data_IF_289315191131
#
_entry.id   IF_289315191131
#
_cell.length_a   1.000
_cell.length_b   1.000
_cell.length_c   1.000
_cell.angle_alpha   90.00
_cell.angle_beta   90.00
_cell.angle_gamma   90.00
#
_symmetry.space_group_name_H-M   'P 1'
#
loop_
_entity.id
_entity.type
_entity.pdbx_description
1 polymer ?
#
# COMPACT_ATOMS: atom_id res chain seq x y z
N UNK A 1 10.92 0.48 -29.73
CA UNK A 1 11.89 -0.12 -28.85
C UNK A 1 11.69 1.15 -27.78
N UNK A 2 10.85 1.46 -27.36
CA UNK A 2 10.86 2.54 -26.17
C UNK A 2 9.62 1.80 -25.11
N UNK A 3 9.02 1.17 -25.74
CA UNK A 3 7.77 0.43 -24.74
C UNK A 3 8.41 -0.41 -23.65
N UNK A 4 8.92 -1.11 -24.23
CA UNK A 4 9.85 -2.36 -23.71
C UNK A 4 10.78 -1.84 -22.66
N UNK A 5 11.32 -0.91 -22.94
CA UNK A 5 12.53 -0.15 -22.16
C UNK A 5 11.66 0.56 -21.20
N UNK A 6 11.17 1.35 -21.47
CA UNK A 6 10.18 1.98 -20.04
C UNK A 6 9.52 1.25 -19.48
N UNK A 7 9.22 -0.32 -19.70
CA UNK A 7 8.29 -1.03 -18.53
C UNK A 7 9.35 -1.79 -17.85
N UNK A 8 10.31 -2.27 -18.37
CA UNK A 8 11.22 -2.87 -17.68
C UNK A 8 12.18 -1.89 -16.31
N UNK A 9 11.66 -0.45 -16.93
CA UNK A 9 12.31 0.73 -15.82
C UNK A 9 11.07 0.39 -14.81
N UNK A 10 9.97 1.07 -15.09
CA UNK A 10 8.87 0.73 -14.05
C UNK A 10 8.55 -0.55 -13.40
N UNK A 11 9.11 -1.66 -14.15
CA UNK A 11 9.02 -3.09 -13.31
C UNK A 11 9.92 -3.01 -11.98
N UNK A 12 11.38 -2.45 -11.92
CA UNK A 12 12.57 -2.40 -11.24
C UNK A 12 12.14 -1.38 -10.55
N UNK A 13 11.87 -0.10 -10.93
CA UNK A 13 10.72 0.87 -9.68
C UNK A 13 9.87 0.13 -8.62
N UNK A 14 9.10 -0.27 -9.49
CA UNK A 14 8.01 -1.14 -8.80
C UNK A 14 8.31 -2.24 -7.65
N UNK A 15 9.56 -2.95 -7.80
CA UNK A 15 9.79 -3.74 -7.17
C UNK A 15 10.22 -3.41 -6.23
N UNK A 16 10.72 -2.31 -5.68
CA UNK A 16 12.03 -1.82 -5.15
C UNK A 16 10.84 -0.76 -3.92
N UNK A 17 9.12 -0.65 -4.14
CA UNK A 17 8.12 -0.22 -3.28
C UNK A 17 7.88 -1.15 -2.49
N UNK A 18 7.56 -2.57 -2.35
CA UNK A 18 7.49 -3.31 -1.36
C UNK A 18 8.54 -2.71 0.14
N UNK A 19 7.87 -2.42 1.28
CA UNK A 19 8.69 -2.29 2.37
C UNK A 19 7.81 -3.42 3.60
N UNK A 20 8.85 -3.33 4.05
CA UNK A 20 8.22 -4.83 5.20
C UNK A 20 7.87 -4.53 6.47
N UNK A 21 8.72 -2.84 6.50
CA UNK A 21 8.03 -2.09 8.05
C UNK A 21 6.86 -1.22 7.68
N UNK A 22 5.87 -1.10 8.05
CA UNK A 22 4.71 0.04 7.57
C UNK A 22 4.84 1.57 8.87
N UNK A 23 4.97 2.34 7.90
CA UNK A 23 4.84 3.24 9.02
C UNK A 23 3.43 3.76 9.67
N UNK A 24 3.20 3.95 11.26
CA UNK A 24 2.34 4.08 12.36
C UNK A 24 1.25 5.41 11.53
N UNK A 25 1.91 6.38 10.62
CA UNK A 25 1.55 7.32 9.58
C UNK A 25 0.02 7.33 8.74
N UNK A 26 -0.95 7.04 9.27
CA UNK A 26 -2.38 7.19 8.38
C UNK A 26 -2.27 7.64 6.94
N UNK A 27 -1.85 9.06 6.86
CA UNK A 27 -1.41 9.54 5.65
C UNK A 27 -0.12 9.07 4.92
N UNK A 28 0.47 8.74 5.26
CA UNK A 28 1.68 7.90 4.59
C UNK A 28 1.54 6.67 4.24
N UNK A 29 0.54 5.60 5.37
CA UNK A 29 0.27 4.70 4.49
C UNK A 29 -0.60 4.61 3.07
N UNK A 30 -2.09 5.99 3.25
CA UNK A 30 -2.62 6.59 2.27
C UNK A 30 -1.66 6.86 0.84
N UNK A 31 -0.70 7.33 1.14
CA UNK A 31 0.56 7.65 0.01
C UNK A 31 1.37 6.84 -0.65
N UNK A 32 1.57 6.00 0.32
CA UNK A 32 2.21 4.71 -0.10
C UNK A 32 0.96 3.77 -1.05
N UNK A 33 -0.17 3.76 -0.82
CA UNK A 33 -1.28 3.12 -1.17
C UNK A 33 -1.60 3.41 -2.97
N UNK A 34 -1.52 4.98 -2.51
CA UNK A 34 -1.83 5.77 -4.09
C UNK A 34 -0.11 5.62 -5.12
N UNK A 35 0.55 5.30 -4.28
CA UNK A 35 1.59 5.21 -5.29
C UNK A 35 2.46 3.99 -6.10
N UNK A 36 1.76 2.74 -5.25
CA UNK A 36 1.74 1.42 -5.71
C UNK A 36 0.27 1.06 -6.86
N UNK A 37 -0.78 2.13 -6.69
CA UNK A 37 -1.82 1.61 -7.62
C UNK A 37 -0.95 2.55 -8.67
N UNK A 38 -0.51 3.88 -8.56
CA UNK A 38 -0.28 4.22 -9.59
C UNK A 38 0.92 3.76 -10.94
N UNK A 39 1.94 3.32 -10.22
CA UNK A 39 2.81 2.22 -10.36
C UNK A 39 2.05 1.18 -11.36
N UNK A 40 1.04 0.40 -10.40
CA UNK A 40 0.11 -1.32 -11.34
C UNK A 40 -0.50 -0.60 -12.31
N UNK A 41 -0.84 0.40 -12.25
CA UNK A 41 -1.73 0.96 -13.65
C UNK A 41 -1.00 1.55 -14.80
N UNK A 42 0.43 2.13 -14.47
CA UNK A 42 1.31 2.38 -15.76
C UNK A 42 1.82 0.71 -15.94
N UNK A 43 2.24 -0.67 -15.24
CA UNK A 43 2.33 -1.85 -15.76
C UNK A 43 1.77 -2.44 -16.42
N UNK A 44 0.26 -1.73 -15.87
CA UNK A 44 -0.75 -2.96 -16.57
C UNK A 44 -1.16 -2.17 -18.15
N UNK A 45 -1.52 -0.98 -18.68
CA UNK A 45 -1.34 -0.58 -19.38
C UNK A 45 -0.01 -0.02 -20.59
N UNK A 46 1.61 -0.63 -19.82
CA UNK A 46 2.23 -0.67 -21.13
C UNK A 46 2.70 -2.33 -21.51
N UNK A 47 1.76 -3.42 -20.61
CA UNK A 47 1.81 -5.19 -20.68
C UNK A 47 0.54 -4.99 -21.87
N UNK A 48 0.01 -4.42 -21.69
CA UNK A 48 -1.34 -4.54 -22.68
C UNK A 48 -0.98 -4.00 -24.31
N UNK A 49 0.36 -3.35 -24.13
CA UNK A 49 1.05 -3.45 -25.69
C UNK A 49 1.11 -4.90 -26.38
N UNK A 50 0.76 -5.27 -27.55
CA UNK A 50 1.31 -6.20 -28.17
C UNK A 50 2.63 -6.22 -28.85
N UNK A 51 3.70 -5.22 -28.25
CA UNK A 51 4.97 -5.45 -29.23
C UNK A 51 6.04 -5.42 -27.83
N UNK A 52 5.77 -6.43 -26.47
CA UNK A 52 6.31 -6.83 -25.77
C UNK A 52 6.76 -7.85 -26.04
N UNK A 53 7.68 -8.78 -25.74
CA UNK A 53 8.08 -9.82 -25.24
C UNK A 53 7.20 -11.35 -24.57
N UNK A 54 7.38 -12.48 -25.08
CA UNK A 54 6.69 -13.03 -23.64
C UNK A 54 6.90 -13.13 -22.23
N UNK A 55 8.11 -13.04 -22.55
CA UNK A 55 10.00 -12.70 -21.41
C UNK A 55 9.22 -11.47 -20.21
N UNK A 56 8.62 -10.23 -20.94
CA UNK A 56 8.54 -9.18 -20.14
C UNK A 56 7.10 -9.02 -20.44
N UNK A 57 6.22 -9.74 -21.03
CA UNK A 57 4.91 -9.52 -20.19
C UNK A 57 4.50 -10.60 -19.11
N UNK A 58 5.46 -11.84 -18.87
CA UNK A 58 5.15 -12.20 -17.73
C UNK A 58 5.76 -11.34 -16.72
N UNK A 59 6.78 -10.52 -16.72
CA UNK A 59 7.78 -9.92 -15.62
C UNK A 59 6.78 -8.84 -15.57
N UNK A 60 6.16 -8.29 -16.34
CA UNK A 60 5.44 -7.67 -15.71
C UNK A 60 4.11 -8.09 -14.83
N UNK A 61 3.31 -9.27 -15.49
CA UNK A 61 2.08 -9.93 -14.44
C UNK A 61 2.92 -9.77 -13.32
N UNK A 62 3.66 -10.96 -12.84
CA UNK A 62 4.05 -11.21 -11.84
C UNK A 62 4.63 -9.75 -10.47
N UNK A 63 4.85 -8.81 -11.30
CA UNK A 63 4.89 -7.32 -10.85
C UNK A 63 3.54 -6.68 -10.51
N UNK A 64 2.61 -7.02 -11.24
CA UNK A 64 1.73 -6.45 -10.89
C UNK A 64 0.78 -7.32 -9.57
N UNK A 65 1.19 -8.78 -9.62
CA UNK A 65 0.68 -9.59 -8.75
C UNK A 65 1.62 -8.89 -7.52
N UNK A 66 2.59 -8.75 -7.57
CA UNK A 66 3.31 -8.00 -6.15
C UNK A 66 2.75 -7.29 -5.46
N UNK A 67 2.59 -6.03 -6.37
CA UNK A 67 2.04 -4.63 -6.08
C UNK A 67 0.22 -5.05 -5.47
N UNK A 68 0.18 -5.86 -6.09
CA UNK A 68 -1.45 -6.04 -5.50
C UNK A 68 -1.66 -6.20 -4.59
N UNK A 69 -0.53 -7.76 -3.84
CA UNK A 69 -0.39 -8.10 -2.58
C UNK A 69 0.13 -6.70 -1.81
N UNK A 70 0.88 -6.40 -2.28
CA UNK A 70 0.95 -5.31 -1.58
C UNK A 70 0.57 -4.11 -1.02
N UNK A 71 -0.36 -3.50 -1.74
CA UNK A 71 -1.69 -2.67 -1.73
C UNK A 71 -2.58 -3.29 -0.88
N UNK A 72 -3.19 -4.87 -0.94
CA UNK A 72 -3.95 -5.32 0.05
C UNK A 72 -3.08 -5.02 1.66
N UNK A 73 -1.47 -5.54 1.78
CA UNK A 73 -1.11 -5.26 3.08
C UNK A 73 -1.09 -3.42 3.55
N UNK A 74 -0.65 -3.02 2.80
CA UNK A 74 -1.48 -1.62 3.37
C UNK A 74 -2.71 -0.99 3.38
N UNK A 75 -3.46 -1.72 2.72
CA UNK A 75 -5.33 -1.41 3.37
C UNK A 75 -5.63 -2.44 4.24
N UNK A 76 -4.83 -3.46 4.98
CA UNK A 76 -5.15 -3.97 5.57
C UNK A 76 -4.50 -3.51 7.15
N UNK A 77 -3.04 -2.93 6.66
CA UNK A 77 -2.80 -1.99 7.63
C UNK A 77 -2.97 -0.52 8.33
N UNK A 78 -3.85 -0.13 7.39
CA UNK A 78 -4.96 1.26 7.68
C UNK A 78 -6.03 1.08 8.32
N UNK A 79 -6.71 0.03 7.89
CA UNK A 79 -7.86 -0.74 9.16
C UNK A 79 -7.38 -1.12 9.93
N UNK A 80 -6.64 -1.95 10.22
CA UNK A 80 -5.91 -1.79 11.84
C UNK A 80 -5.97 -0.91 12.47
N UNK A 81 -5.09 -0.27 11.90
CA UNK A 81 -4.46 1.43 12.71
C UNK A 81 -5.99 1.74 12.56
N UNK A 82 -7.27 2.10 12.01
CA UNK A 82 -8.61 2.35 12.83
C UNK A 82 -9.31 2.08 13.35
N UNK A 83 -9.26 0.68 14.06
CA UNK A 83 -9.99 -0.28 15.15
C UNK A 83 -9.07 0.66 16.22
N UNK A 84 -7.83 0.81 16.23
CA UNK A 84 -6.82 1.28 17.26
C UNK A 84 -7.57 2.79 18.10
N UNK A 85 -8.81 2.93 18.09
CA UNK A 85 -10.01 4.20 18.77
C UNK A 85 -9.19 4.11 20.33
N UNK A 86 -8.20 5.11 20.62
CA UNK A 86 -8.52 5.42 22.27
C UNK A 86 -9.51 4.89 23.10
N UNK A 87 -9.74 3.89 23.65
CA UNK A 87 -10.68 3.96 25.26
C UNK A 87 -9.89 4.18 26.25
N UNK A 88 -9.18 5.49 26.27
CA UNK A 88 -7.97 5.38 27.52
C UNK A 88 -7.78 7.17 27.88
N UNK A 89 -8.59 8.23 27.36
CA UNK A 89 -8.88 9.23 28.49
C UNK A 89 -10.14 9.98 28.98
N UNK A 90 -11.34 9.29 28.28
CA UNK A 90 -12.36 9.72 28.73
C UNK A 90 -13.09 8.74 30.02
N UNK A 91 -12.48 7.44 29.76
CA UNK A 91 -12.95 6.20 30.76
C UNK A 91 -12.05 6.88 32.51
N UNK A 92 -10.89 7.89 32.11
CA UNK A 92 -10.20 8.28 33.85
C UNK A 92 -11.17 9.12 34.18
N UNK A 93 -12.25 10.09 33.69
CA UNK A 93 -12.69 11.26 34.24
C UNK A 93 -13.90 10.60 34.85
N UNK A 94 -14.42 9.06 34.63
CA UNK A 94 -15.69 8.69 35.01
C UNK A 94 -15.68 8.06 36.17
N UNK A 95 -14.28 7.52 36.94
CA UNK A 95 -13.71 6.77 37.58
C UNK A 95 -13.74 7.80 39.13
N UNK A 96 -13.10 9.16 39.12
CA UNK A 96 -13.17 10.36 40.21
C UNK A 96 -14.30 10.87 40.64
N UNK A 97 -15.01 10.61 39.68
CA UNK A 97 -17.04 11.43 40.41
C UNK A 97 -17.19 10.56 41.52
N UNK A 98 -17.35 8.94 41.04
CA UNK A 98 -17.64 7.78 41.85
C UNK A 98 -16.63 7.48 43.29
N UNK A 99 -15.89 7.85 42.98
CA UNK A 99 -15.04 8.24 44.74
C UNK A 99 -15.13 9.48 46.09
N UNK A 100 -15.93 10.61 45.02
CA UNK A 100 -16.47 11.92 46.41
C UNK A 100 -17.27 11.60 46.66
N UNK A 101 -18.23 10.45 46.66
CA UNK A 101 -19.18 10.58 47.60
C UNK A 101 -19.25 9.06 48.41
N UNK A 102 -18.43 9.55 49.70
CA UNK A 102 -18.72 8.62 51.45
C UNK A 102 -17.42 9.65 51.96
#
# INVERSE_FOLDING_TARGET
MDTERELTQVIIQARRLPCEQFESCKDWTKEEIARAKKMYQKIDRLQSSPKISSKLFNEARDCCDMLSQYIRKLEIHLSSSNGHTFNSFVDLGTANKAAAIF
#
